data_IF_696448448921
#
_entry.id   IF_696448448921
#
_cell.length_a   1.000
_cell.length_b   1.000
_cell.length_c   1.000
_cell.angle_alpha   90.00
_cell.angle_beta   90.00
_cell.angle_gamma   90.00
#
_symmetry.space_group_name_H-M   'P 1'
#
loop_
_entity.id
_entity.type
_entity.pdbx_description
1 polymer ?
#
# COMPACT_ATOMS: atom_id res chain seq x y z
N UNK A 1 -7.65 -21.71 -5.55
CA UNK A 1 -6.61 -21.85 -4.75
C UNK A 1 -5.72 -22.74 -4.29
N UNK A 2 -4.56 -23.24 -4.34
CA UNK A 2 -4.18 -23.90 -4.23
C UNK A 2 -3.06 -24.28 -3.12
N UNK A 3 -2.71 -22.96 -2.57
CA UNK A 3 -1.82 -22.80 -1.39
C UNK A 3 -2.90 -23.00 -0.58
N UNK A 4 -2.15 -23.93 0.41
CA UNK A 4 -3.08 -24.18 1.84
C UNK A 4 -2.56 -22.74 2.94
N UNK A 5 -3.41 -21.52 2.99
CA UNK A 5 -3.08 -20.62 3.79
C UNK A 5 -2.33 -21.08 5.64
N UNK A 6 -2.92 -21.92 5.96
CA UNK A 6 -2.68 -23.04 6.91
C UNK A 6 -1.45 -23.31 7.16
N UNK A 7 -0.84 -24.12 5.91
CA UNK A 7 0.65 -24.06 6.40
C UNK A 7 1.53 -22.86 6.86
N UNK A 8 1.24 -21.67 6.39
CA UNK A 8 2.24 -20.61 6.94
C UNK A 8 1.54 -20.36 8.48
N UNK A 9 0.53 -20.81 9.52
CA UNK A 9 0.02 -20.63 10.53
C UNK A 9 0.79 -21.79 11.34
N UNK A 10 0.97 -23.32 10.66
CA UNK A 10 1.80 -24.19 10.85
C UNK A 10 3.49 -24.02 10.83
N UNK A 11 4.59 -23.41 10.33
CA UNK A 11 5.45 -22.36 10.25
C UNK A 11 5.54 -21.60 11.28
N UNK A 12 4.57 -21.64 12.00
CA UNK A 12 5.00 -20.45 13.67
C UNK A 12 4.72 -21.70 14.44
N UNK A 13 3.64 -22.72 14.78
CA UNK A 13 3.92 -23.03 15.84
C UNK A 13 5.06 -23.68 16.56
N UNK A 14 5.67 -23.73 17.75
CA UNK A 14 6.83 -23.70 18.49
C UNK A 14 7.82 -23.10 18.23
N UNK A 15 7.84 -22.12 17.47
CA UNK A 15 8.61 -20.87 17.07
C UNK A 15 8.93 -19.86 18.41
N UNK A 16 9.96 -19.67 18.74
CA UNK A 16 10.47 -18.37 19.60
C UNK A 16 9.56 -17.18 19.14
N UNK A 17 9.39 -16.58 20.14
CA UNK A 17 8.62 -15.21 20.18
C UNK A 17 9.23 -14.17 19.04
N UNK A 18 10.82 -13.73 19.35
CA UNK A 18 11.44 -13.55 18.53
C UNK A 18 11.70 -13.19 16.82
N UNK A 19 11.81 -14.47 16.96
CA UNK A 19 11.39 -15.14 15.28
C UNK A 19 10.56 -14.77 14.35
N UNK A 20 9.00 -14.85 14.74
CA UNK A 20 8.01 -14.37 14.31
C UNK A 20 7.62 -13.43 12.95
N UNK A 21 8.05 -12.16 13.50
CA UNK A 21 8.46 -11.13 12.57
C UNK A 21 9.11 -11.72 11.57
N UNK A 22 10.55 -12.26 11.37
CA UNK A 22 11.22 -12.51 10.32
C UNK A 22 10.38 -13.74 9.72
N UNK A 23 9.88 -14.64 10.26
CA UNK A 23 9.44 -15.72 9.31
C UNK A 23 7.95 -15.17 8.82
N UNK A 24 7.29 -14.42 9.50
CA UNK A 24 5.85 -13.63 8.16
C UNK A 24 6.26 -12.90 7.50
N UNK A 25 7.81 -12.31 7.64
CA UNK A 25 8.42 -11.59 6.50
C UNK A 25 8.54 -12.22 5.10
N UNK A 26 8.70 -13.77 5.44
CA UNK A 26 9.45 -14.74 4.09
C UNK A 26 7.90 -14.99 3.37
N UNK A 27 6.81 -15.07 4.18
CA UNK A 27 5.43 -15.40 3.41
C UNK A 27 5.55 -14.75 1.83
N UNK A 28 6.32 -13.09 1.65
CA UNK A 28 5.90 -12.77 0.47
C UNK A 28 7.21 -11.73 0.33
N UNK A 29 7.99 -11.88 -1.58
CA UNK A 29 8.91 -10.89 -1.43
C UNK A 29 8.93 -9.63 -1.81
N UNK A 30 7.68 -9.37 -2.14
CA UNK A 30 6.76 -7.71 -2.41
C UNK A 30 6.38 -7.24 -1.45
N UNK A 31 5.93 -8.02 -0.50
CA UNK A 31 4.89 -7.05 0.75
C UNK A 31 5.42 -7.83 1.78
N UNK A 32 6.19 -7.81 2.12
CA UNK A 32 6.94 -8.32 3.40
C UNK A 32 6.84 -7.21 4.63
N UNK A 33 6.61 -6.05 4.51
CA UNK A 33 6.46 -5.26 5.96
C UNK A 33 4.78 -5.27 5.77
N UNK A 34 3.76 -5.56 5.18
CA UNK A 34 2.71 -5.75 5.66
C UNK A 34 2.58 -7.10 6.74
N UNK A 35 3.30 -7.96 5.69
CA UNK A 35 3.01 -9.32 7.27
C UNK A 35 4.16 -8.81 8.15
N UNK A 36 4.90 -8.46 8.69
CA UNK A 36 5.93 -8.21 9.41
C UNK A 36 5.19 -7.26 10.53
N UNK A 37 4.59 -5.69 9.56
CA UNK A 37 3.65 -4.81 10.49
C UNK A 37 2.61 -5.74 11.09
N UNK A 38 2.10 -6.70 10.52
CA UNK A 38 0.38 -7.44 11.17
C UNK A 38 1.46 -8.04 12.00
N UNK A 39 2.11 -9.25 11.94
CA UNK A 39 2.78 -9.83 13.36
C UNK A 39 3.08 -8.82 14.47
N UNK A 40 4.02 -8.01 14.37
CA UNK A 40 4.62 -7.14 15.15
C UNK A 40 3.62 -6.48 16.29
N UNK A 41 2.26 -5.97 15.30
CA UNK A 41 0.70 -4.90 15.90
C UNK A 41 0.57 -6.37 16.94
N UNK A 42 0.48 -7.32 16.04
CA UNK A 42 -0.79 -8.52 17.27
C UNK A 42 0.48 -8.64 18.62
N UNK A 43 1.14 -9.03 18.23
CA UNK A 43 2.40 -9.26 19.51
C UNK A 43 2.75 -8.24 20.64
N UNK A 44 2.57 -7.07 20.11
CA UNK A 44 2.26 -5.74 20.75
C UNK A 44 1.32 -5.81 21.46
N UNK A 45 0.20 -5.96 20.98
CA UNK A 45 -0.94 -5.63 21.49
C UNK A 45 -1.26 -6.84 22.90
N UNK A 46 -0.60 -8.54 22.42
CA UNK A 46 -0.47 -9.58 23.18
C UNK A 46 0.16 -9.12 24.51
N UNK A 47 1.04 -8.02 24.59
CA UNK A 47 2.34 -7.45 25.54
C UNK A 47 2.25 -6.59 25.69
N UNK A 48 0.91 -6.06 25.44
CA UNK A 48 0.10 -4.50 25.98
C UNK A 48 1.16 -3.56 26.00
N UNK A 49 2.32 -3.54 24.58
CA UNK A 49 3.07 -2.73 24.39
C UNK A 49 2.80 -1.78 23.94
N UNK A 50 3.22 -0.33 23.74
CA UNK A 50 3.07 0.74 22.78
C UNK A 50 4.13 1.61 22.37
N UNK A 51 4.48 1.88 21.31
CA UNK A 51 5.61 2.14 20.84
C UNK A 51 5.80 3.81 20.83
N UNK A 52 6.86 4.60 20.96
CA UNK A 52 6.94 6.02 20.78
C UNK A 52 6.47 6.57 19.54
N UNK A 53 5.60 7.78 18.94
CA UNK A 53 5.60 8.00 18.11
C UNK A 53 6.85 8.57 16.65
N UNK A 54 8.09 8.10 17.10
CA UNK A 54 9.05 8.54 16.10
C UNK A 54 9.24 6.54 15.73
N UNK A 55 8.79 5.46 16.46
CA UNK A 55 8.74 4.65 15.81
C UNK A 55 8.12 3.93 14.82
N UNK A 56 6.23 4.79 15.27
CA UNK A 56 5.29 5.00 13.89
C UNK A 56 5.57 5.34 12.96
N UNK A 57 6.25 6.47 13.19
CA UNK A 57 6.73 7.44 11.96
C UNK A 57 7.36 6.38 11.04
N UNK A 58 8.50 5.96 11.50
CA UNK A 58 9.62 4.86 10.70
C UNK A 58 9.05 4.24 10.57
N UNK A 59 7.85 3.55 11.38
CA UNK A 59 6.87 1.72 10.24
C UNK A 59 6.06 2.60 9.56
N UNK A 60 5.68 3.74 9.41
CA UNK A 60 5.14 4.33 8.45
C UNK A 60 5.76 4.53 6.99
N UNK A 61 7.02 5.19 7.16
CA UNK A 61 7.78 5.27 6.29
C UNK A 61 8.06 4.05 5.61
N UNK A 62 8.47 3.24 6.13
CA UNK A 62 9.06 2.12 5.44
C UNK A 62 7.51 1.44 4.76
N UNK A 63 6.77 1.54 5.10
CA UNK A 63 5.25 0.87 4.77
C UNK A 63 4.92 1.59 3.64
N UNK A 64 5.60 3.30 3.22
CA UNK A 64 4.99 3.64 2.17
C UNK A 64 5.99 3.42 1.34
N UNK A 65 7.56 2.70 1.65
CA UNK A 65 8.70 2.19 1.09
C UNK A 65 7.84 0.96 -0.07
N UNK A 66 7.32 0.29 0.92
CA UNK A 66 6.59 -1.00 0.08
C UNK A 66 5.56 -0.51 -0.84
N UNK A 67 4.72 0.39 -0.60
CA UNK A 67 3.64 0.74 -1.38
C UNK A 67 4.44 1.23 -2.68
N UNK A 68 5.33 1.97 -2.75
CA UNK A 68 5.45 2.75 -4.14
C UNK A 68 6.27 1.43 -4.49
N UNK A 69 7.30 0.82 -4.51
CA UNK A 69 7.45 -0.63 -4.90
C UNK A 69 6.65 -1.22 -5.79
N UNK A 70 5.83 -1.82 -4.51
CA UNK A 70 4.78 -3.12 -5.07
C UNK A 70 3.98 -1.77 -6.05
N UNK A 71 3.53 -0.93 -5.80
CA UNK A 71 2.22 -0.43 -7.05
C UNK A 71 3.29 0.23 -8.20
N UNK A 72 4.48 0.39 -8.16
CA UNK A 72 5.51 0.72 -9.88
C UNK A 72 5.35 -0.88 -10.19
N UNK A 73 5.76 -1.93 -9.55
CA UNK A 73 5.46 -3.16 -10.16
C UNK A 73 4.70 -3.72 -10.91
N UNK A 74 3.25 -3.17 -10.17
CA UNK A 74 1.98 -3.74 -10.05
C UNK A 74 1.91 -3.11 -11.27
N UNK A 75 1.50 -1.63 -11.74
CA UNK A 75 1.51 -0.95 -13.00
C UNK A 75 1.93 -1.43 -13.88
N UNK A 76 3.70 -1.25 -13.94
CA UNK A 76 4.61 -1.24 -15.24
C UNK A 76 4.66 -2.84 -15.63
N UNK A 77 4.77 -3.75 -14.91
CA UNK A 77 5.43 -5.25 -14.96
C UNK A 77 4.03 -6.06 -15.27
N UNK A 78 3.29 -6.02 -14.63
CA UNK A 78 2.17 -6.98 -14.91
C UNK A 78 0.90 -6.36 -15.35
N UNK A 79 0.53 -4.98 -15.26
CA UNK A 79 -0.62 -4.53 -15.84
C UNK A 79 -0.85 -3.72 -16.95
N UNK A 80 0.17 -2.78 -17.61
CA UNK A 80 0.72 -2.16 -19.08
C UNK A 80 0.69 -2.92 -19.91
N UNK A 81 1.73 -4.12 -19.86
CA UNK A 81 1.80 -4.90 -20.86
C UNK A 81 0.60 -5.28 -21.19
N UNK A 82 -0.35 -6.21 -20.97
CA UNK A 82 -1.93 -6.42 -20.98
C UNK A 82 -2.67 -4.92 -21.41
N UNK A 83 -2.56 -3.88 -21.03
CA UNK A 83 -3.58 -2.48 -21.35
C UNK A 83 -2.89 -2.57 -22.86
N UNK A 84 -1.54 -2.55 -22.60
CA UNK A 84 -0.97 -1.88 -24.50
C UNK A 84 -0.64 -3.17 -25.19
N UNK A 85 -1.17 -4.25 -25.03
CA UNK A 85 -0.84 -5.54 -25.99
C UNK A 85 0.23 -6.01 -26.26
N UNK A 86 1.15 -5.90 -24.89
CA UNK A 86 2.29 -6.42 -25.23
C UNK A 86 1.84 -7.80 -24.17
N UNK A 87 2.90 -9.40 -24.19
CA UNK A 87 3.21 -10.41 -24.00
C UNK A 87 3.57 -10.44 -22.46
N UNK A 88 4.51 -8.81 -22.09
CA UNK A 88 5.56 -8.87 -21.00
C UNK A 88 6.01 -7.29 -20.82
N UNK A 89 6.07 -7.17 -19.71
CA UNK A 89 7.38 -5.92 -19.87
C UNK A 89 8.38 -5.55 -20.47
N UNK A 90 8.93 -7.20 -20.79
CA UNK A 90 10.12 -7.04 -21.73
C UNK A 90 10.43 -6.51 -23.39
N UNK A 91 8.70 -7.21 -23.63
CA UNK A 91 7.88 -6.83 -24.59
C UNK A 91 7.77 -5.37 -25.16
N UNK A 92 6.97 -4.94 -23.99
CA UNK A 92 6.55 -3.22 -23.93
C UNK A 92 7.66 -2.75 -23.88
N UNK A 93 9.21 -2.66 -23.38
CA UNK A 93 10.06 -1.54 -23.09
C UNK A 93 10.98 -1.60 -25.09
N UNK A 94 10.39 -2.65 -25.55
CA UNK A 94 10.89 -2.27 -27.29
C UNK A 94 10.24 -1.12 -27.81
N UNK A 95 9.02 -0.58 -27.21
CA UNK A 95 8.39 0.20 -27.62
C UNK A 95 8.03 1.33 -26.57
N UNK A 96 8.28 1.03 -25.41
CA UNK A 96 7.77 2.00 -24.24
C UNK A 96 8.89 2.17 -23.34
N UNK A 97 9.97 2.16 -23.92
CA UNK A 97 11.93 1.94 -23.39
C UNK A 97 11.40 2.85 -21.99
N UNK A 98 11.19 4.85 -22.36
CA UNK A 98 11.29 5.23 -21.03
C UNK A 98 10.24 5.14 -19.40
N UNK A 99 8.72 4.55 -20.17
CA UNK A 99 7.67 4.73 -19.58
C UNK A 99 8.64 3.06 -18.66
N UNK A 100 8.85 2.24 -19.03
CA UNK A 100 9.27 1.03 -18.25
C UNK A 100 10.05 1.28 -17.61
N UNK A 101 11.13 2.09 -17.54
CA UNK A 101 12.80 2.35 -17.27
C UNK A 101 12.37 3.26 -15.92
N UNK A 102 11.09 3.87 -16.49
CA UNK A 102 10.76 5.03 -15.26
C UNK A 102 9.97 4.40 -14.09
N UNK A 103 9.24 3.38 -14.50
CA UNK A 103 8.51 2.09 -13.64
C UNK A 103 9.72 0.98 -13.00
N UNK A 104 10.62 0.86 -13.54
CA UNK A 104 11.99 0.46 -12.50
C UNK A 104 12.56 1.23 -11.46
N UNK A 105 12.94 2.63 -12.10
CA UNK A 105 13.39 3.34 -11.30
C UNK A 105 12.53 3.58 -9.92
N UNK A 106 10.93 4.18 -9.85
CA UNK A 106 10.14 3.97 -9.41
C UNK A 106 10.26 2.95 -8.00
N UNK A 107 10.36 1.85 -8.92
CA UNK A 107 10.53 0.35 -7.69
C UNK A 107 11.73 0.65 -7.01
N UNK A 108 12.69 1.10 -8.11
CA UNK A 108 13.93 1.27 -7.11
C UNK A 108 14.17 2.35 -5.88
N UNK A 109 13.02 3.48 -5.97
CA UNK A 109 13.35 4.10 -5.32
C UNK A 109 12.36 4.14 -3.85
N UNK A 110 10.89 3.30 -3.96
CA UNK A 110 10.69 2.71 -3.24
C UNK A 110 12.02 1.26 -2.28
N UNK A 111 12.08 0.10 -3.03
CA UNK A 111 13.25 -0.05 -2.10
C UNK A 111 14.76 0.36 -1.24
N UNK A 112 14.85 1.57 -2.30
CA UNK A 112 15.61 2.04 -1.02
C UNK A 112 14.89 2.91 0.01
N UNK A 113 14.07 3.31 0.05
CA UNK A 113 13.27 3.83 1.79
C UNK A 113 13.41 2.32 2.11
N UNK A 114 12.48 1.38 1.78
CA UNK A 114 12.89 -0.15 2.38
C UNK A 114 14.32 -0.77 3.33
N UNK A 115 15.30 -0.58 2.32
CA UNK A 115 16.55 -0.79 2.70
C UNK A 115 17.08 0.00 3.70
N UNK A 116 17.01 1.69 3.85
CA UNK A 116 17.56 2.53 4.49
C UNK A 116 16.93 2.46 5.97
N UNK A 117 15.53 2.18 5.81
CA UNK A 117 14.76 1.95 7.22
C UNK A 117 14.70 0.31 7.61
N UNK A 118 14.66 -0.25 6.72
CA UNK A 118 14.48 -2.20 6.98
C UNK A 118 16.02 -2.86 7.55
N UNK A 119 17.21 -2.19 6.68
CA UNK A 119 18.07 -2.67 6.60
C UNK A 119 18.64 -3.85 4.80
N UNK A 120 17.26 -3.93 4.57
CA UNK A 120 17.59 -4.53 3.48
C UNK A 120 16.44 -4.25 2.34
N UNK A 121 16.26 -4.53 1.01
CA UNK A 121 15.18 -4.49 0.33
C UNK A 121 14.03 -5.33 0.30
N UNK A 122 14.57 -6.35 0.34
CA UNK A 122 13.78 -7.29 0.32
C UNK A 122 13.76 -8.58 2.09
N UNK A 123 12.13 -8.64 2.63
CA UNK A 123 12.50 -9.17 3.57
C UNK A 123 13.13 -8.53 4.98
N UNK A 124 13.22 -7.41 5.40
CA UNK A 124 13.37 -6.44 6.61
C UNK A 124 13.58 -7.20 7.37
N UNK A 125 15.17 -6.54 8.01
CA UNK A 125 15.55 -7.32 9.33
C UNK A 125 15.77 -6.57 10.36
N UNK A 126 15.53 -4.95 10.32
CA UNK A 126 15.77 -4.30 11.70
C UNK A 126 14.24 -3.45 12.45
N UNK A 127 12.97 -4.34 11.78
CA UNK A 127 11.84 -3.69 12.45
C UNK A 127 11.77 -5.03 13.47
N UNK A 128 11.42 -4.64 14.67
CA UNK A 128 10.89 -5.73 16.13
C UNK A 128 9.60 -5.13 16.83
N UNK A 129 9.61 -6.17 17.46
CA UNK A 129 8.41 -5.93 18.76
C UNK A 129 9.14 -4.66 19.74
N UNK A 130 8.31 -3.43 19.92
CA UNK A 130 8.74 -2.56 20.46
C UNK A 130 9.75 -1.49 19.65
N UNK A 131 10.08 -1.77 18.47
CA UNK A 131 10.40 -0.79 17.40
C UNK A 131 11.44 -1.50 16.77
N UNK A 132 12.44 -1.37 16.61
CA UNK A 132 13.80 -1.12 15.68
C UNK A 132 15.09 -1.82 16.33
N UNK A 133 15.90 -2.97 15.61
CA UNK A 133 17.35 -2.88 15.91
C UNK A 133 18.10 -2.11 15.48
N UNK A 134 17.83 -1.37 14.15
CA UNK A 134 18.77 -0.32 13.97
C UNK A 134 17.75 0.84 13.78
N UNK A 135 17.73 1.80 14.02
CA UNK A 135 17.14 3.29 13.09
C UNK A 135 18.41 3.87 12.08
N UNK A 136 17.75 4.25 10.97
CA UNK A 136 17.89 5.08 10.11
C UNK A 136 18.75 6.40 11.23
N UNK A 137 19.93 6.94 10.43
CA UNK A 137 20.11 8.57 10.91
C UNK A 137 19.87 9.54 10.17
N UNK A 138 19.40 10.72 10.34
CA UNK A 138 19.05 11.85 9.86
C UNK A 138 19.79 12.21 8.29
N UNK A 139 21.01 11.81 7.98
CA UNK A 139 22.25 11.98 6.76
C UNK A 139 21.59 10.85 5.97
N UNK A 140 20.90 9.61 6.38
CA UNK A 140 20.73 8.29 5.44
C UNK A 140 19.36 8.69 4.95
N UNK A 141 18.51 9.13 6.00
CA UNK A 141 16.86 9.60 5.37
C UNK A 141 17.17 10.79 4.98
N UNK A 142 17.95 11.76 4.58
CA UNK A 142 17.99 12.88 3.86
C UNK A 142 18.58 13.01 2.49
N UNK A 143 19.06 11.20 2.56
CA UNK A 143 19.58 10.82 0.80
C UNK A 143 18.65 9.97 -0.23
N UNK A 144 17.39 9.90 0.63
CA UNK A 144 16.52 9.45 0.12
C UNK A 144 15.57 10.82 -0.72
N UNK A 145 15.35 12.11 -0.34
CA UNK A 145 14.87 13.02 -0.72
C UNK A 145 14.91 13.36 -2.05
N UNK A 146 15.62 13.05 -2.54
CA UNK A 146 15.57 13.95 -4.40
C UNK A 146 15.47 12.52 -5.54
N UNK A 147 15.70 11.17 -4.63
CA UNK A 147 14.58 10.46 -5.33
C UNK A 147 13.50 10.43 -4.77
N UNK A 148 13.05 10.40 -3.80
CA UNK A 148 11.25 10.70 -4.07
C UNK A 148 10.98 11.73 -4.43
N UNK A 149 11.55 13.17 -4.52
CA UNK A 149 10.73 14.23 -5.27
C UNK A 149 10.82 13.31 -6.64
N UNK A 150 12.07 12.93 -7.46
CA UNK A 150 11.59 12.74 -8.68
C UNK A 150 10.64 11.72 -8.65
N UNK A 151 10.54 10.93 -8.29
CA UNK A 151 9.45 9.79 -7.46
C UNK A 151 7.94 10.53 -7.86
N UNK A 152 8.28 11.52 -7.35
CA UNK A 152 6.59 12.08 -7.11
C UNK A 152 5.86 12.47 -8.63
N UNK A 153 7.32 13.31 -9.18
CA UNK A 153 6.74 13.66 -10.37
C UNK A 153 6.67 12.49 -11.86
N UNK A 154 7.21 11.33 -11.12
CA UNK A 154 7.49 10.11 -11.70
C UNK A 154 5.69 9.31 -12.06
N UNK A 155 5.01 9.55 -10.52
CA UNK A 155 3.63 8.97 -9.96
C UNK A 155 2.85 9.80 -10.61
N UNK A 156 2.51 11.45 -10.82
CA UNK A 156 1.67 11.88 -11.67
C UNK A 156 1.73 11.44 -13.34
N UNK A 157 3.36 11.38 -14.22
CA UNK A 157 3.16 10.63 -15.11
C UNK A 157 2.58 9.89 -15.39
N UNK A 158 2.77 8.49 -14.00
CA UNK A 158 1.86 7.34 -14.28
C UNK A 158 0.49 7.48 -14.39
N UNK A 159 -0.22 8.42 -13.34
CA UNK A 159 -1.44 8.39 -13.32
C UNK A 159 -1.93 8.87 -14.87
N UNK A 160 -1.28 9.84 -15.55
CA UNK A 160 -1.57 10.28 -16.76
C UNK A 160 -1.75 9.23 -17.65
N UNK A 161 -0.61 7.87 -17.98
CA UNK A 161 -0.55 7.30 -18.77
C UNK A 161 -1.40 6.30 -18.43
N UNK A 162 -1.99 5.55 -17.46
CA UNK A 162 -2.70 4.82 -17.01
C UNK A 162 -4.35 5.53 -17.11
N UNK A 163 -4.65 6.36 -16.55
CA UNK A 163 -5.66 7.07 -17.13
C UNK A 163 -6.50 7.42 -18.42
N UNK A 164 -5.48 6.80 -19.46
CA UNK A 164 -5.41 6.30 -21.27
C UNK A 164 -5.36 5.04 -21.37
N UNK A 165 -5.72 4.55 -20.63
CA UNK A 165 -5.99 3.33 -20.77
C UNK A 165 -7.31 2.99 -20.98
N UNK A 166 -7.43 2.09 -21.68
CA UNK A 166 -9.34 1.42 -22.03
C UNK A 166 -9.39 0.72 -21.14
N UNK A 167 -10.63 0.89 -19.95
CA UNK A 167 -10.72 -0.06 -19.09
C UNK A 167 -12.50 -0.90 -20.04
N UNK A 168 -12.33 -2.27 -19.35
CA UNK A 168 -13.72 -3.05 -19.82
C UNK A 168 -14.68 -2.56 -18.96
N UNK A 169 -15.99 -2.20 -19.66
CA UNK A 169 -17.40 -1.52 -19.13
C UNK A 169 -17.94 -2.76 -18.41
N UNK A 170 -17.13 -2.67 -17.20
CA UNK A 170 -18.37 -3.73 -15.63
C UNK A 170 -18.31 -3.09 -14.82
N UNK A 171 -19.95 -3.00 -14.57
CA UNK A 171 -20.11 -2.50 -13.36
C UNK A 171 -20.63 -3.77 -12.18
N UNK A 172 -20.44 -3.79 -11.05
CA UNK A 172 -20.90 -4.37 -10.07
C UNK A 172 -20.86 -3.50 -8.23
N UNK A 173 -21.75 -3.76 -7.94
CA UNK A 173 -22.00 -2.93 -6.61
C UNK A 173 -21.15 -3.91 -5.69
N UNK A 174 -20.50 -3.58 -5.06
CA UNK A 174 -19.20 -3.96 -3.86
C UNK A 174 -19.35 -3.64 -2.42
N UNK A 175 -19.59 -4.67 -1.45
CA UNK A 175 -19.31 -4.35 -0.20
C UNK A 175 -18.09 -4.00 0.06
N UNK A 176 -17.53 -2.64 0.58
CA UNK A 176 -15.61 -2.80 0.74
C UNK A 176 -15.68 -2.94 2.22
N UNK A 177 -14.64 -3.25 2.49
CA UNK A 177 -14.00 -3.56 3.54
C UNK A 177 -12.49 -3.15 3.77
N UNK A 178 -12.40 -2.37 4.87
CA UNK A 178 -11.03 -1.24 4.86
C UNK A 178 -10.61 -0.63 5.95
N UNK A 179 -9.14 -0.62 6.47
CA UNK A 179 -9.00 0.63 7.62
C UNK A 179 -9.29 1.54 7.19
N UNK A 180 -9.85 2.46 8.56
CA UNK A 180 -9.80 3.97 8.42
C UNK A 180 -9.11 4.67 9.84
N UNK A 181 -8.92 5.54 9.71
CA UNK A 181 -7.80 6.33 10.69
C UNK A 181 -8.69 8.00 10.73
N UNK A 182 -8.38 8.31 12.00
CA UNK A 182 -9.27 9.63 11.79
C UNK A 182 -8.16 11.02 11.18
N UNK A 183 -7.05 11.12 11.17
CA UNK A 183 -5.92 11.55 11.66
C UNK A 183 -5.38 11.23 10.17
N UNK A 184 -5.05 10.32 9.39
CA UNK A 184 -4.00 9.66 8.07
C UNK A 184 -4.78 8.83 7.51
N UNK A 185 -4.00 8.83 6.13
CA UNK A 185 -4.58 7.52 5.30
C UNK A 185 -4.50 6.24 5.69
N UNK A 186 -4.80 5.35 6.52
CA UNK A 186 -4.17 3.76 7.10
C UNK A 186 -3.38 3.07 6.45
N UNK A 187 -2.72 2.74 6.87
CA UNK A 187 -1.75 1.73 6.40
C UNK A 187 -1.02 0.52 7.38
N UNK A 188 -0.85 1.14 9.10
CA UNK A 188 -0.30 0.00 9.49
C UNK A 188 -1.50 -0.09 11.10
N UNK A 189 -2.56 1.10 11.32
CA UNK A 189 -3.34 1.11 12.20
C UNK A 189 -4.66 1.58 11.75
N UNK A 190 -5.51 1.14 12.70
CA UNK A 190 -6.96 1.93 12.05
C UNK A 190 -8.10 1.18 12.35
N UNK A 191 -9.55 1.87 12.14
CA UNK A 191 -10.61 0.66 12.84
C UNK A 191 -10.92 0.22 10.84
N UNK A 192 -11.66 -0.92 11.74
CA UNK A 192 -12.38 -1.77 10.23
C UNK A 192 -13.53 -0.98 10.03
N UNK A 193 -13.44 -0.36 8.88
CA UNK A 193 -15.09 -0.02 8.31
C UNK A 193 -15.09 -0.34 7.28
N UNK A 194 -16.43 0.11 6.67
CA UNK A 194 -17.53 -1.23 5.61
C UNK A 194 -18.26 0.16 5.41
N UNK A 195 -18.25 -0.16 3.21
CA UNK A 195 -19.06 1.02 2.80
C UNK A 195 -20.63 1.03 3.28
N UNK A 196 -20.83 0.04 3.90
CA UNK A 196 -22.49 -0.23 4.26
C UNK A 196 -23.04 0.10 6.01
N UNK A 197 -21.24 0.89 6.50
CA UNK A 197 -21.50 1.61 7.91
C UNK A 197 -20.99 0.83 9.42
N UNK A 198 -20.44 -0.14 8.28
CA UNK A 198 -19.77 -0.84 10.17
C UNK A 198 -18.30 -0.11 10.22
N UNK A 199 -18.31 -0.06 11.68
CA UNK A 199 -17.11 0.19 11.70
C UNK A 199 -16.82 -0.26 13.56
N UNK A 200 -16.12 -0.64 13.61
CA UNK A 200 -15.36 -1.49 14.58
C UNK A 200 -13.75 -1.46 15.02
N UNK A 201 -13.31 -1.44 16.38
CA UNK A 201 -11.69 -1.87 16.27
C UNK A 201 -11.34 -3.23 15.61
N UNK A 202 -10.08 -3.20 15.86
CA UNK A 202 -9.46 -4.53 14.89
C UNK A 202 -9.73 -5.65 15.47
N UNK A 203 -9.59 -5.90 16.85
CA UNK A 203 -10.07 -6.93 18.39
C UNK A 203 -11.58 -7.52 17.93
N UNK A 204 -12.18 -7.03 17.12
CA UNK A 204 -14.32 -6.67 17.36
C UNK A 204 -14.16 -7.88 15.79
N UNK A 205 -13.20 -8.02 14.88
CA UNK A 205 -13.03 -8.40 13.81
C UNK A 205 -13.61 -10.12 13.67
N UNK A 206 -13.08 -10.73 14.68
CA UNK A 206 -14.23 -11.97 14.71
C UNK A 206 -15.49 -12.49 14.59
N UNK A 207 -16.09 -11.08 15.24
CA UNK A 207 -17.39 -11.14 15.75
C UNK A 207 -18.38 -10.37 14.49
N UNK A 208 -17.96 -9.97 13.30
CA UNK A 208 -18.12 -9.79 12.55
C UNK A 208 -17.96 -10.50 11.34
N UNK A 209 -17.00 -11.16 10.61
CA UNK A 209 -16.35 -11.90 10.19
C UNK A 209 -15.85 -13.32 9.78
N UNK A 210 -16.23 -14.08 8.98
CA UNK A 210 -16.58 -15.56 9.48
C UNK A 210 -15.51 -16.23 8.41
N UNK A 211 -14.51 -17.23 8.64
CA UNK A 211 -14.13 -18.09 7.53
C UNK A 211 -14.76 -19.44 7.86
N UNK A 212 -14.68 -20.09 6.63
CA UNK A 212 -14.68 -21.18 6.02
C UNK A 212 -14.27 -21.75 5.18
N UNK A 213 -14.17 -23.14 5.47
CA UNK A 213 -13.67 -24.17 4.38
C UNK A 213 -14.49 -24.19 3.41
N UNK A 214 -14.17 -24.41 1.85
CA UNK A 214 -14.81 -24.40 0.58
C UNK A 214 -14.68 -25.47 -0.23
N UNK A 215 -15.39 -26.61 -0.81
CA UNK A 215 -14.92 -27.26 -1.41
C UNK A 215 -13.60 -27.39 -2.52
N UNK A 216 -13.80 -26.34 -2.99
CA UNK A 216 -12.97 -26.30 -4.18
C UNK A 216 -11.67 -25.31 -4.17
N UNK A 217 -11.27 -24.89 -2.79
CA UNK A 217 -10.25 -24.13 -2.51
C UNK A 217 -9.49 -24.45 -1.00
N UNK A 218 -8.30 -24.67 -1.00
CA UNK A 218 -7.51 -24.96 0.02
C UNK A 218 -7.40 -23.65 1.33
N UNK A 219 -7.83 -22.32 0.48
CA UNK A 219 -7.90 -21.16 0.73
C UNK A 219 -8.97 -21.51 1.79
N UNK A 220 -9.43 -20.77 2.78
CA UNK A 220 -10.50 -20.23 3.33
C UNK A 220 -11.01 -19.24 2.84
N UNK A 221 -12.12 -19.52 2.66
CA UNK A 221 -13.17 -18.22 2.20
C UNK A 221 -13.65 -17.43 3.58
N UNK A 222 -13.41 -16.04 3.58
CA UNK A 222 -13.90 -15.00 4.34
C UNK A 222 -15.36 -14.36 3.79
N UNK A 223 -16.39 -14.29 4.91
CA UNK A 223 -17.51 -13.93 4.57
C UNK A 223 -17.80 -13.01 5.72
N UNK A 224 -19.00 -11.24 5.48
CA UNK A 224 -19.37 -10.97 6.95
C UNK A 224 -20.27 -11.87 7.59
N UNK A 225 -20.47 -12.21 8.95
CA UNK A 225 -21.19 -12.89 9.65
C UNK A 225 -22.66 -12.85 9.32
N UNK A 226 -23.18 -12.05 8.16
CA UNK A 226 -24.61 -12.22 7.70
C UNK A 226 -24.74 -12.93 6.11
N UNK A 227 -23.51 -13.25 6.26
CA UNK A 227 -23.07 -14.25 4.61
C UNK A 227 -22.61 -13.43 3.23
N UNK A 228 -22.71 -12.08 3.90
CA UNK A 228 -22.27 -11.73 2.16
C UNK A 228 -20.88 -11.64 1.93
N UNK A 229 -20.24 -11.57 0.43
CA UNK A 229 -19.15 -11.39 0.06
C UNK A 229 -18.76 -9.68 -0.10
N UNK A 230 -17.24 -9.63 0.53
CA UNK A 230 -16.98 -8.48 0.88
C UNK A 230 -15.27 -8.19 0.21
N UNK A 231 -15.09 -6.70 -0.48
CA UNK A 231 -13.67 -6.24 -1.34
C UNK A 231 -12.96 -6.03 0.08
N UNK A 232 -11.80 -5.94 -0.40
CA UNK A 232 -10.64 -5.92 0.72
C UNK A 232 -9.51 -5.33 -0.75
N UNK A 233 -8.50 -4.33 0.00
CA UNK A 233 -7.05 -4.21 -0.59
C UNK A 233 -7.82 -2.28 -1.16
N UNK A 234 -6.22 -2.20 -2.32
CA UNK A 234 -6.54 -0.99 -2.42
C UNK A 234 -7.90 -0.21 -3.11
N UNK A 235 -8.97 -0.83 -4.00
CA UNK A 235 -10.18 -0.42 -4.06
C UNK A 235 -10.90 0.00 -2.86
N UNK A 236 -11.21 -1.21 -1.71
CA UNK A 236 -11.68 -0.85 -0.62
C UNK A 236 -11.21 0.53 0.15
N UNK A 237 -9.79 0.35 0.25
CA UNK A 237 -8.90 2.07 0.97
C UNK A 237 -9.35 3.35 0.48
N UNK A 238 -9.44 3.05 -0.93
CA UNK A 238 -9.67 4.68 -1.67
C UNK A 238 -11.02 5.05 -1.46
N UNK A 239 -11.78 4.31 -1.79
CA UNK A 239 -13.22 4.49 -1.66
C UNK A 239 -13.58 4.98 -0.25
N UNK A 240 -12.87 4.28 1.05
CA UNK A 240 -13.90 4.35 2.37
C UNK A 240 -12.41 5.67 3.18
N UNK A 241 -11.50 5.92 2.18
CA UNK A 241 -10.83 7.25 2.54
C UNK A 241 -10.28 8.05 1.55
N UNK A 242 -11.13 7.95 0.92
CA UNK A 242 -11.50 9.01 -0.50
C UNK A 242 -11.46 10.53 0.02
N UNK A 243 -11.74 11.09 1.42
CA UNK A 243 -11.81 12.30 1.83
C UNK A 243 -10.38 12.55 2.53
N UNK A 244 -9.64 12.04 2.68
CA UNK A 244 -8.24 12.05 2.92
C UNK A 244 -6.79 12.19 1.45
N UNK A 245 -7.61 11.71 0.68
CA UNK A 245 -6.90 11.88 -0.32
C UNK A 245 -7.34 12.98 -0.73
N UNK A 246 -8.18 14.18 -1.06
CA UNK A 246 -8.36 15.26 -1.29
C UNK A 246 -7.08 16.09 -0.47
N UNK A 247 -6.44 16.43 0.84
CA UNK A 247 -5.80 16.72 1.57
C UNK A 247 -4.42 17.00 0.73
N UNK A 248 -3.83 18.33 0.72
CA UNK A 248 -2.71 19.02 0.53
C UNK A 248 -1.46 17.88 1.01
N UNK A 249 -1.75 17.50 1.78
CA UNK A 249 -0.15 16.81 3.35
C UNK A 249 -0.20 15.80 2.59
N UNK A 250 -1.10 14.51 2.41
CA UNK A 250 -1.04 13.11 1.80
C UNK A 250 0.05 12.64 0.53
N UNK A 251 1.33 12.72 0.86
CA UNK A 251 1.93 12.28 0.07
C UNK A 251 2.18 10.25 -0.35
N UNK A 252 1.66 10.08 0.86
CA UNK A 252 1.56 8.43 0.40
C UNK A 252 0.04 8.59 -0.39
N UNK A 253 -0.66 9.26 -0.19
CA UNK A 253 -2.26 9.35 -1.17
C UNK A 253 -2.06 9.46 -2.69
N UNK A 254 -0.86 10.00 -3.29
CA UNK A 254 -0.42 9.92 -4.64
C UNK A 254 -0.11 9.38 -5.04
N UNK A 255 0.97 7.97 -4.25
CA UNK A 255 1.54 6.80 -4.78
C UNK A 255 0.27 5.81 -5.25
N UNK A 256 -0.31 5.93 -4.19
CA UNK A 256 -1.56 5.05 -3.91
C UNK A 256 -2.81 5.61 -5.12
N UNK A 257 -2.94 6.77 -5.39
CA UNK A 257 -3.97 7.08 -6.42
C UNK A 257 -3.45 6.34 -7.71
N UNK A 258 -2.38 6.00 -8.18
CA UNK A 258 -1.73 5.36 -9.53
C UNK A 258 -2.50 4.31 -9.49
N UNK A 259 -2.21 3.24 -8.55
CA UNK A 259 -3.30 1.47 -8.69
C UNK A 259 -4.55 1.77 -8.59
N UNK A 260 -5.22 2.68 -7.35
CA UNK A 260 -6.36 2.45 -7.42
C UNK A 260 -7.12 3.24 -8.63
N UNK A 261 -6.66 4.38 -9.24
CA UNK A 261 -7.38 4.92 -10.58
C UNK A 261 -7.73 4.05 -11.59
N UNK A 262 -6.36 2.92 -11.64
CA UNK A 262 -6.09 1.47 -12.73
C UNK A 262 -7.75 0.59 -12.12
N UNK A 263 -7.09 -0.07 -11.12
CA UNK A 263 -8.29 -1.36 -10.42
C UNK A 263 -9.63 -1.06 -10.15
N UNK A 264 -10.13 1.03 -9.86
CA UNK A 264 -11.23 1.15 -9.66
C UNK A 264 -11.87 1.23 -11.34
N UNK A 265 -11.56 1.70 -11.86
CA UNK A 265 -11.63 1.61 -13.24
C UNK A 265 -12.28 0.42 -14.18
N UNK A 266 -11.12 -0.40 -13.31
CA UNK A 266 -11.36 -2.14 -14.10
C UNK A 266 -12.62 -2.33 -13.61
N UNK A 267 -12.74 -2.28 -11.92
CA UNK A 267 -13.61 -2.95 -11.68
C UNK A 267 -15.47 -2.62 -11.27
N UNK A 268 -15.18 -1.24 -10.99
CA UNK A 268 -16.37 -0.21 -10.91
C UNK A 268 -17.34 -0.11 -11.86
N UNK A 269 -16.83 0.04 -12.96
CA UNK A 269 -17.24 0.47 -14.47
C UNK A 269 -18.19 1.91 -14.29
N UNK A 270 -17.88 2.75 -13.35
CA UNK A 270 -18.55 3.92 -12.77
C UNK A 270 -17.80 5.05 -13.85
N UNK A 271 -18.34 4.90 -14.58
CA UNK A 271 -18.13 6.78 -15.48
C UNK A 271 -18.33 8.05 -14.78
N UNK A 272 -19.13 7.67 -13.79
CA UNK A 272 -19.49 8.45 -13.29
C UNK A 272 -18.13 9.45 -12.05
N UNK A 273 -17.28 8.75 -12.01
CA UNK A 273 -15.49 9.48 -11.01
C UNK A 273 -15.04 9.55 -12.52
N UNK A 274 -15.35 9.98 -13.24
CA UNK A 274 -14.63 10.73 -14.20
C UNK A 274 -14.02 11.71 -12.96
N UNK A 275 -13.33 11.34 -12.10
CA UNK A 275 -11.98 12.49 -11.69
C UNK A 275 -11.91 13.41 -12.73
N UNK A 276 -12.33 14.51 -13.56
CA UNK A 276 -11.83 15.14 -13.94
C UNK A 276 -10.72 15.50 -13.47
N UNK A 277 -9.39 14.77 -12.83
CA UNK A 277 -8.22 15.42 -12.78
C UNK A 277 -7.60 16.39 -13.74
N UNK A 278 -8.59 17.67 -13.84
CA UNK A 278 -8.06 18.84 -14.19
C UNK A 278 -7.38 18.85 -12.88
N UNK A 279 -6.16 18.08 -12.62
CA UNK A 279 -5.32 18.74 -11.53
C UNK A 279 -5.51 20.21 -12.09
N UNK A 280 -6.10 21.42 -12.25
CA UNK A 280 -5.62 22.55 -12.45
C UNK A 280 -4.14 22.77 -11.46
N UNK A 281 -2.97 22.43 -11.97
CA UNK A 281 -2.05 22.90 -11.40
C UNK A 281 -1.88 24.40 -12.70
N UNK A 282 -2.88 25.42 -12.01
CA UNK A 282 -2.47 27.03 -12.66
C UNK A 282 -0.94 26.77 -12.13
N UNK A 283 -0.43 27.04 -13.19
CA UNK A 283 1.12 28.21 -13.02
C UNK A 283 2.28 27.37 -12.65
N UNK A 284 3.37 27.56 -13.18
CA UNK A 284 4.79 27.26 -12.13
C UNK A 284 5.12 27.76 -11.21
N UNK A 285 4.01 28.76 -10.73
CA UNK A 285 3.80 29.37 -9.13
C UNK A 285 2.81 28.71 -8.39
N UNK A 286 2.28 28.35 -8.31
CA UNK A 286 1.55 27.48 -7.46
C UNK A 286 2.39 25.83 -6.97
N UNK A 287 3.10 25.55 -7.76
CA UNK A 287 4.12 24.10 -7.49
C UNK A 287 5.08 25.02 -6.58
N UNK A 288 5.61 26.32 -6.88
CA UNK A 288 6.37 27.14 -6.15
C UNK A 288 6.17 27.36 -4.81
N UNK A 289 4.44 27.65 -4.33
CA UNK A 289 3.91 27.76 -3.22
C UNK A 289 3.76 26.65 -2.64
N UNK A 290 3.50 25.97 -3.12
CA UNK A 290 3.20 23.83 -2.57
C UNK A 290 4.78 23.80 -2.13
N UNK A 291 5.87 23.51 -2.94
CA UNK A 291 6.99 23.74 -2.66
C UNK A 291 7.56 24.68 -1.41
N UNK A 292 7.56 25.38 -1.44
CA UNK A 292 7.69 26.10 0.38
C UNK A 292 6.42 26.43 1.15
N UNK A 293 5.54 26.03 1.06
CA UNK A 293 4.84 24.93 1.87
C UNK A 293 5.25 23.99 2.96
N UNK A 294 5.60 22.68 1.54
CA UNK A 294 6.76 21.74 2.02
C UNK A 294 7.66 21.87 3.36
N UNK A 295 8.30 23.25 3.23
CA UNK A 295 9.26 23.93 4.05
C UNK A 295 8.91 24.26 4.81
N UNK A 296 7.35 24.52 5.45
CA UNK A 296 6.93 25.05 6.80
C UNK A 296 6.24 23.67 7.40
N UNK A 297 6.60 22.30 7.15
CA UNK A 297 6.57 21.68 7.99
C UNK A 297 6.90 21.36 9.00
N UNK A 298 6.67 21.16 10.43
CA UNK A 298 7.25 20.93 11.70
C UNK A 298 8.28 19.69 11.00
N UNK A 299 10.18 20.77 11.70
CA UNK A 299 11.05 20.12 11.60
C UNK A 299 11.06 18.75 12.42
N UNK A 300 10.62 17.93 12.05
CA UNK A 300 10.49 16.39 12.83
C UNK A 300 12.10 15.71 12.00
N UNK A 301 12.47 16.31 11.57
CA UNK A 301 13.69 15.61 11.04
C UNK A 301 14.89 16.33 10.91
#
# INVERSE_FOLDING_TARGET
IFEPPRFFEAVLQGRDFPEVPDITSRICGICPIGYQTSSINAMEDVCGVTVPPEVDALRRLIYCGEGIESHALHVYQQHAPDFLGYESAIHLAKYFHDEVQMGLRMKKAGNSVVQVVGGREIHPINMKVGGFFRAPTRRELRALVPELEWGLDAALRTVNLVTGFTFPDLKRDYLFVAMRHEDEYPMARGRVVSSDGLDIAAHEYEDHFQESHVERSNALHSLTSDGRAYHVGPMARFNLNADFLNHPFHFTGQFCRVEYCAIWNIQSGKKAWRFNFRLKFSSSEERRIEAKRLEKVPKLF
#
